data_IF_200901229543
#
_entry.id   IF_200901229543
#
_cell.length_a   1.000
_cell.length_b   1.000
_cell.length_c   1.000
_cell.angle_alpha   90.00
_cell.angle_beta   90.00
_cell.angle_gamma   90.00
#
_symmetry.space_group_name_H-M   'P 1'
#
loop_
_entity.id
_entity.type
_entity.pdbx_description
1 polymer ?
#
# COMPACT_ATOMS: atom_id res chain seq x y z
N UNK A 1 17.09 38.78 41.71
CA UNK A 1 16.34 40.10 41.70
C UNK A 1 15.69 40.17 40.35
N UNK A 2 14.86 39.31 39.88
CA UNK A 2 14.17 39.19 38.86
C UNK A 2 12.84 39.58 38.97
N UNK A 3 12.59 40.56 38.18
CA UNK A 3 11.13 41.69 38.50
C UNK A 3 10.34 40.39 37.59
N UNK A 4 9.32 39.40 37.91
CA UNK A 4 7.98 38.98 37.33
C UNK A 4 6.81 39.93 37.29
N UNK A 5 6.16 40.45 36.50
CA UNK A 5 5.27 41.10 35.65
C UNK A 5 3.93 40.08 35.75
N UNK A 6 3.23 40.28 36.63
CA UNK A 6 2.10 39.54 36.63
C UNK A 6 1.04 40.60 36.06
N UNK A 7 -0.09 40.37 35.12
CA UNK A 7 -0.90 40.68 34.16
C UNK A 7 -2.13 40.76 35.63
N UNK A 8 -2.40 41.11 36.23
CA UNK A 8 -4.14 40.82 36.74
C UNK A 8 -5.08 41.03 35.53
N UNK A 9 -5.91 40.50 35.66
CA UNK A 9 -6.92 40.95 34.69
C UNK A 9 -7.83 41.00 35.54
N UNK A 10 -8.75 41.65 35.75
CA UNK A 10 -9.69 41.69 37.16
C UNK A 10 -11.30 41.73 36.17
N UNK A 11 -12.03 40.61 36.34
CA UNK A 11 -12.98 40.74 35.69
C UNK A 11 -14.60 41.38 36.50
N UNK A 12 -15.04 42.37 35.79
CA UNK A 12 -16.14 42.86 37.03
C UNK A 12 -16.94 42.52 36.39
N UNK A 13 -17.90 41.53 37.49
CA UNK A 13 -19.44 41.40 37.04
C UNK A 13 -20.15 42.39 37.43
N UNK A 14 -20.84 43.09 36.99
CA UNK A 14 -22.03 43.77 36.65
C UNK A 14 -22.77 43.52 36.15
N UNK A 15 -24.19 42.84 37.21
CA UNK A 15 -25.27 42.07 37.11
C UNK A 15 -26.24 43.61 36.66
N UNK A 16 -26.93 43.88 35.88
CA UNK A 16 -28.04 45.28 35.51
C UNK A 16 -29.22 43.74 34.48
N UNK A 17 -30.21 44.38 35.07
CA UNK A 17 -31.66 43.93 34.37
C UNK A 17 -32.20 43.92 32.94
N UNK A 18 -32.76 42.95 32.81
CA UNK A 18 -33.57 42.96 31.57
C UNK A 18 -34.41 44.31 30.99
N UNK A 19 -33.82 44.49 29.40
CA UNK A 19 -34.33 45.10 28.45
C UNK A 19 -34.26 44.05 27.10
N UNK A 20 -35.66 44.24 26.39
CA UNK A 20 -35.34 43.29 25.26
C UNK A 20 -34.62 43.08 24.35
N UNK A 21 -33.72 42.88 24.22
CA UNK A 21 -33.04 42.87 23.32
C UNK A 21 -33.44 42.03 22.01
N UNK A 22 -33.81 42.17 20.92
CA UNK A 22 -34.23 41.72 19.39
C UNK A 22 -32.43 40.90 18.45
N UNK A 23 -32.57 39.49 19.31
CA UNK A 23 -31.81 38.58 18.49
C UNK A 23 -31.85 39.15 17.24
N UNK A 24 -30.70 39.71 16.52
CA UNK A 24 -29.98 40.05 15.70
C UNK A 24 -29.88 38.20 14.76
N UNK A 25 -30.34 37.59 13.48
CA UNK A 25 -29.96 36.33 13.04
C UNK A 25 -27.91 36.23 12.85
N UNK A 26 -27.43 35.15 13.32
CA UNK A 26 -26.22 34.99 13.80
C UNK A 26 -25.98 35.36 12.11
N UNK A 27 -24.92 35.93 11.50
CA UNK A 27 -24.22 36.57 10.21
C UNK A 27 -24.09 34.79 9.78
N UNK A 28 -24.31 35.25 8.42
CA UNK A 28 -23.74 34.23 7.45
C UNK A 28 -22.11 33.67 7.51
N UNK A 29 -21.91 32.17 7.05
CA UNK A 29 -20.67 32.16 7.80
C UNK A 29 -19.60 32.51 6.22
N UNK A 30 -18.57 33.54 7.05
CA UNK A 30 -17.72 33.73 6.16
C UNK A 30 -17.17 32.93 5.08
N UNK A 31 -17.02 33.65 3.91
CA UNK A 31 -16.41 32.66 2.72
C UNK A 31 -14.90 32.29 2.93
N UNK A 32 -14.45 31.21 2.62
CA UNK A 32 -13.23 30.65 3.19
C UNK A 32 -11.82 31.72 2.69
N UNK A 33 -12.03 32.26 1.73
CA UNK A 33 -11.14 33.48 1.73
C UNK A 33 -11.04 34.87 2.57
N UNK A 34 -11.51 34.71 3.57
CA UNK A 34 -11.62 36.10 4.32
C UNK A 34 -11.29 35.21 6.31
N UNK A 35 -10.69 33.89 5.91
CA UNK A 35 -9.79 33.39 7.11
C UNK A 35 -8.38 34.19 7.03
N UNK A 36 -8.39 35.29 7.93
CA UNK A 36 -6.79 36.55 7.93
C UNK A 36 -6.45 35.93 8.77
N UNK A 37 -4.97 36.53 8.19
CA UNK A 37 -3.56 35.58 8.90
C UNK A 37 -3.40 35.75 10.36
N UNK A 38 -4.38 37.15 11.31
CA UNK A 38 -4.33 36.92 12.39
C UNK A 38 -5.00 35.65 13.01
N UNK A 39 -6.50 34.95 12.67
CA UNK A 39 -7.08 33.55 13.15
C UNK A 39 -5.53 32.46 12.94
N UNK A 40 -4.88 32.55 12.46
CA UNK A 40 -3.49 31.33 12.25
C UNK A 40 -2.93 31.33 13.77
N UNK A 41 -2.13 33.09 13.70
CA UNK A 41 -1.31 33.29 14.84
C UNK A 41 -1.94 33.12 15.83
N UNK A 42 -3.54 33.56 16.56
CA UNK A 42 -4.15 32.75 17.36
C UNK A 42 -4.06 31.85 17.78
N UNK A 43 -4.54 30.36 17.05
CA UNK A 43 -4.68 29.21 16.73
C UNK A 43 -2.88 28.53 17.05
N UNK A 44 -2.07 28.94 16.55
CA UNK A 44 -0.88 28.84 16.79
C UNK A 44 -0.28 28.94 18.33
N UNK A 45 -0.87 29.96 19.04
CA UNK A 45 -0.68 30.58 20.16
C UNK A 45 -1.40 30.01 21.08
N UNK A 46 -2.53 29.13 20.80
CA UNK A 46 -3.29 28.27 21.47
C UNK A 46 -2.32 27.03 21.56
N UNK A 47 -1.95 26.39 19.93
CA UNK A 47 -1.24 25.00 20.44
C UNK A 47 -0.10 25.09 21.33
N UNK A 48 0.71 26.23 21.21
CA UNK A 48 1.61 26.28 21.67
C UNK A 48 1.45 26.58 23.76
N UNK A 49 0.46 27.10 24.23
CA UNK A 49 0.11 27.06 25.31
C UNK A 49 -0.66 25.56 25.74
N UNK A 50 -1.28 25.32 24.70
CA UNK A 50 -1.06 23.65 24.86
C UNK A 50 -0.31 22.48 25.64
N UNK A 51 0.64 22.67 24.39
CA UNK A 51 2.15 22.05 25.14
C UNK A 51 2.66 22.53 26.20
N UNK A 52 2.52 23.97 26.63
CA UNK A 52 2.98 23.86 28.08
C UNK A 52 2.46 23.35 29.18
N UNK A 53 0.60 23.52 28.85
CA UNK A 53 0.26 22.75 29.52
C UNK A 53 0.28 21.32 30.28
N UNK A 54 0.84 20.55 29.12
CA UNK A 54 0.77 19.19 28.49
C UNK A 54 2.06 18.47 29.76
N UNK A 55 3.15 19.60 29.16
CA UNK A 55 4.66 19.75 30.36
C UNK A 55 4.36 19.91 31.35
N UNK A 56 3.35 21.17 31.75
CA UNK A 56 3.45 21.76 33.16
C UNK A 56 2.41 20.82 34.26
N UNK A 57 1.33 19.72 33.60
CA UNK A 57 0.08 19.39 34.37
C UNK A 57 0.35 17.51 34.36
N UNK A 58 0.72 17.08 33.13
CA UNK A 58 1.00 15.49 32.74
C UNK A 58 2.02 15.07 34.08
N UNK A 59 1.17 14.21 34.23
CA UNK A 59 1.71 12.95 35.62
C UNK A 59 3.65 12.91 35.30
N UNK A 60 3.48 12.63 34.04
CA UNK A 60 5.17 12.54 33.82
C UNK A 60 5.74 13.73 32.02
N UNK A 61 4.89 15.04 32.81
CA UNK A 61 5.18 16.02 31.93
C UNK A 61 7.15 16.50 31.62
N UNK A 62 7.57 16.41 32.64
CA UNK A 62 8.70 15.72 32.52
C UNK A 62 10.02 15.10 31.69
N UNK A 63 9.10 13.92 31.24
CA UNK A 63 9.57 13.22 30.31
C UNK A 63 9.09 13.78 28.92
N UNK A 64 8.48 14.37 28.62
CA UNK A 64 7.70 14.86 27.70
C UNK A 64 8.18 16.16 26.85
N UNK A 65 8.98 16.05 26.10
CA UNK A 65 9.33 16.69 25.13
C UNK A 65 8.71 17.72 23.64
N UNK A 66 8.84 18.90 23.49
CA UNK A 66 8.02 19.56 22.49
C UNK A 66 8.46 18.80 21.05
N UNK A 67 9.43 18.33 20.89
CA UNK A 67 9.69 17.53 19.41
C UNK A 67 8.39 16.38 19.70
N UNK A 68 8.43 15.96 20.66
CA UNK A 68 7.42 14.69 20.56
C UNK A 68 5.92 15.34 20.53
N UNK A 69 5.40 16.55 21.26
CA UNK A 69 4.20 16.98 20.86
C UNK A 69 4.09 17.44 19.90
N UNK A 70 4.97 18.21 19.02
CA UNK A 70 5.48 19.10 17.51
C UNK A 70 4.64 17.58 16.84
N UNK A 71 5.81 16.69 16.91
CA UNK A 71 5.07 15.47 16.06
C UNK A 71 3.96 14.50 15.94
N UNK A 72 3.72 14.58 17.09
CA UNK A 72 2.19 14.36 17.41
C UNK A 72 0.86 15.46 17.03
N UNK A 73 1.50 16.53 17.02
CA UNK A 73 0.46 17.51 16.56
C UNK A 73 0.59 17.23 14.60
N UNK A 74 1.70 17.24 14.41
CA UNK A 74 1.76 16.80 12.78
C UNK A 74 1.45 15.89 12.06
N UNK A 75 1.23 14.78 13.01
CA UNK A 75 0.65 13.18 12.94
C UNK A 75 -0.26 13.23 13.15
N UNK A 76 -1.54 13.81 13.81
CA UNK A 76 -2.31 14.11 14.32
C UNK A 76 -3.38 14.96 13.08
N UNK A 77 -2.62 16.51 12.91
CA UNK A 77 -3.47 17.33 11.37
C UNK A 77 -3.39 16.59 10.07
N UNK A 78 -2.22 15.87 9.52
CA UNK A 78 -2.03 15.17 8.40
C UNK A 78 -3.20 13.48 8.53
N UNK A 79 -3.13 12.72 9.20
CA UNK A 79 -4.18 11.50 9.86
C UNK A 79 -5.72 12.18 9.44
N UNK A 80 -5.96 13.34 10.00
CA UNK A 80 -7.49 14.09 9.75
C UNK A 80 -7.63 14.26 8.05
N UNK A 81 -6.45 14.45 7.35
CA UNK A 81 -7.10 14.95 5.97
C UNK A 81 -7.57 13.59 5.43
N UNK A 82 -7.21 12.18 4.98
CA UNK A 82 -7.08 11.34 4.24
C UNK A 82 -6.54 9.94 5.15
N UNK A 83 -7.08 8.83 5.01
CA UNK A 83 -6.11 7.59 5.75
C UNK A 83 -4.86 7.40 4.95
N UNK A 84 -4.41 8.04 3.85
CA UNK A 84 -3.31 7.71 3.43
C UNK A 84 -2.31 9.12 3.36
N UNK A 85 -2.94 9.72 3.85
CA UNK A 85 -2.18 11.05 4.65
C UNK A 85 -1.60 11.04 6.14
N UNK A 86 0.13 11.26 5.95
CA UNK A 86 0.80 11.14 7.69
C UNK A 86 1.81 11.85 7.98
N UNK A 87 2.57 12.38 8.86
CA UNK A 87 3.67 12.71 8.69
C UNK A 87 4.56 11.13 9.35
N UNK A 88 5.93 11.35 8.50
CA UNK A 88 6.81 10.39 8.95
C UNK A 88 7.94 11.22 9.73
N UNK A 89 8.39 10.63 10.80
CA UNK A 89 9.87 11.04 11.48
C UNK A 89 10.91 11.10 10.88
N UNK A 90 11.94 11.86 10.55
CA UNK A 90 13.22 11.78 10.32
C UNK A 90 13.96 10.18 10.14
N UNK A 91 13.40 9.65 11.12
CA UNK A 91 13.98 8.03 10.75
C UNK A 91 13.11 7.58 9.96
N UNK A 92 11.92 7.04 9.81
CA UNK A 92 11.24 6.52 9.01
C UNK A 92 10.76 7.30 7.64
N UNK A 93 11.24 8.80 7.32
CA UNK A 93 11.03 9.64 6.14
C UNK A 93 12.53 8.80 5.36
N UNK A 94 13.79 9.09 6.01
CA UNK A 94 14.83 8.46 5.88
C UNK A 94 14.91 7.24 5.05
N UNK A 95 14.35 6.49 5.65
CA UNK A 95 13.91 4.76 5.35
C UNK A 95 13.43 5.06 4.35
N UNK A 96 11.80 5.28 3.73
CA UNK A 96 11.01 5.76 2.82
C UNK A 96 11.65 6.13 1.83
N UNK A 97 12.79 7.30 2.11
CA UNK A 97 13.59 7.76 0.80
C UNK A 97 14.45 6.81 0.12
N UNK A 98 15.01 6.08 0.90
CA UNK A 98 16.13 5.02 0.71
C UNK A 98 15.92 3.91 -0.11
N UNK A 99 14.18 3.73 -0.11
CA UNK A 99 13.18 2.48 -0.51
C UNK A 99 12.53 3.00 -2.11
N UNK A 100 12.18 4.12 -1.75
CA UNK A 100 12.02 4.48 -3.33
C UNK A 100 13.41 5.07 -4.47
N UNK A 101 14.53 4.98 -3.76
CA UNK A 101 15.80 4.88 -4.95
C UNK A 101 15.93 3.75 -5.51
N UNK A 102 15.18 2.55 -4.56
CA UNK A 102 16.00 1.56 -5.08
C UNK A 102 16.86 0.89 -4.39
N UNK A 103 17.32 1.41 -3.11
CA UNK A 103 18.75 0.94 -2.32
C UNK A 103 18.40 0.21 -1.18
N UNK A 104 17.20 -0.57 -0.95
CA UNK A 104 16.82 -0.96 0.18
C UNK A 104 17.09 -2.32 -0.04
N UNK A 105 17.34 -3.12 1.09
CA UNK A 105 17.99 -4.25 1.05
C UNK A 105 17.69 -4.87 2.59
N UNK A 106 16.91 -6.52 2.11
CA UNK A 106 16.70 -6.80 3.15
C UNK A 106 17.59 -8.39 3.76
N UNK A 107 16.99 -9.23 4.23
CA UNK A 107 17.36 -10.84 4.65
C UNK A 107 17.76 -11.73 3.20
N UNK A 108 16.25 -11.34 2.63
CA UNK A 108 16.00 -12.45 1.49
C UNK A 108 14.96 -13.32 2.08
N UNK A 109 14.02 -13.32 3.78
CA UNK A 109 13.22 -14.05 4.21
C UNK A 109 11.89 -13.92 4.35
N UNK A 110 10.95 -14.19 4.51
CA UNK A 110 9.63 -14.23 5.20
C UNK A 110 9.04 -14.20 6.27
N UNK A 111 8.59 -13.32 7.17
CA UNK A 111 8.45 -13.58 8.71
C UNK A 111 7.42 -13.46 8.87
N UNK A 112 6.80 -13.75 9.85
CA UNK A 112 5.38 -13.55 10.44
C UNK A 112 5.66 -13.47 12.37
N UNK A 113 4.80 -13.35 12.84
CA UNK A 113 4.71 -13.44 14.11
C UNK A 113 4.19 -14.70 14.11
N UNK A 114 3.85 -15.97 15.21
CA UNK A 114 3.65 -17.07 15.39
C UNK A 114 2.56 -16.86 16.93
N UNK A 115 2.14 -17.82 17.01
CA UNK A 115 0.89 -17.76 17.85
C UNK A 115 1.24 -17.46 19.33
N UNK A 116 2.80 -17.87 19.35
CA UNK A 116 3.65 -17.50 20.65
C UNK A 116 4.06 -15.69 20.81
N UNK A 117 3.30 -15.20 19.68
CA UNK A 117 4.10 -13.75 19.17
C UNK A 117 5.20 -13.71 18.85
N UNK A 118 5.98 -14.24 18.87
CA UNK A 118 7.60 -14.77 18.40
C UNK A 118 8.02 -14.54 16.68
N UNK A 119 8.80 -13.92 16.53
CA UNK A 119 8.55 -13.57 15.01
C UNK A 119 9.36 -14.98 14.58
N UNK A 120 8.86 -15.46 13.21
CA UNK A 120 9.40 -17.22 12.63
C UNK A 120 9.23 -16.90 11.45
N UNK A 121 10.80 -17.18 10.75
CA UNK A 121 11.21 -17.49 9.29
C UNK A 121 10.12 -18.04 8.41
N UNK A 122 9.19 -18.03 7.77
CA UNK A 122 8.35 -19.11 7.46
C UNK A 122 8.72 -19.44 5.69
N UNK A 123 9.77 -18.52 5.20
CA UNK A 123 10.31 -18.66 4.02
C UNK A 123 11.31 -18.01 3.91
N UNK A 124 12.57 -18.86 3.44
CA UNK A 124 13.95 -18.26 2.80
C UNK A 124 13.99 -18.41 1.29
N UNK A 125 14.27 -17.52 0.75
CA UNK A 125 14.19 -17.14 -0.83
C UNK A 125 15.79 -17.51 -1.24
N UNK A 126 16.01 -18.60 -1.77
CA UNK A 126 17.35 -19.04 -2.32
C UNK A 126 18.30 -18.39 -2.69
N UNK A 127 19.33 -18.79 -2.50
CA UNK A 127 20.75 -17.41 -2.63
C UNK A 127 20.47 -15.78 -2.37
N UNK A 128 19.62 -15.88 -1.85
CA UNK A 128 19.62 -14.69 -0.63
C UNK A 128 20.40 -14.47 0.23
N UNK A 129 20.15 -13.28 1.00
CA UNK A 129 21.30 -12.93 2.00
C UNK A 129 21.01 -14.14 3.52
N UNK A 130 19.12 -14.54 3.47
CA UNK A 130 19.05 -15.42 4.78
C UNK A 130 19.69 -16.91 3.74
N UNK A 131 19.60 -17.18 2.95
CA UNK A 131 19.51 -18.42 2.54
C UNK A 131 21.54 -19.04 2.51
N UNK A 132 22.25 -17.82 2.23
CA UNK A 132 23.85 -17.87 2.34
C UNK A 132 24.20 -17.47 3.52
N UNK A 133 23.28 -17.01 4.73
CA UNK A 133 23.64 -16.99 5.86
C UNK A 133 23.28 -18.68 6.66
N UNK A 134 22.66 -19.57 5.89
CA UNK A 134 22.51 -20.65 7.02
C UNK A 134 21.34 -20.49 7.81
N UNK A 135 20.77 -19.41 7.46
CA UNK A 135 19.38 -19.41 8.06
C UNK A 135 18.23 -20.62 7.67
N UNK A 136 17.22 -20.81 8.00
CA UNK A 136 15.89 -21.93 8.01
C UNK A 136 14.43 -21.46 7.90
N UNK A 137 13.70 -21.84 7.20
CA UNK A 137 12.30 -22.29 7.85
C UNK A 137 12.43 -23.30 8.96
N UNK A 138 11.64 -22.12 9.84
CA UNK A 138 10.91 -22.16 10.73
C UNK A 138 11.96 -21.82 12.09
N UNK A 139 13.10 -20.91 11.82
CA UNK A 139 14.01 -20.40 12.80
C UNK A 139 12.78 -19.20 13.42
N UNK A 140 12.93 -19.39 14.73
CA UNK A 140 12.77 -17.89 15.71
C UNK A 140 13.50 -16.83 16.14
N UNK A 141 13.58 -15.30 15.50
CA UNK A 141 14.37 -14.30 15.68
C UNK A 141 14.24 -13.58 16.74
N UNK A 142 14.79 -13.55 17.82
CA UNK A 142 14.65 -13.43 19.11
C UNK A 142 15.38 -11.80 18.76
N UNK A 143 16.48 -11.31 18.28
CA UNK A 143 16.82 -9.97 18.03
C UNK A 143 17.50 -9.40 16.52
N UNK A 144 17.93 -8.79 16.50
CA UNK A 144 18.50 -7.53 15.53
C UNK A 144 19.30 -6.84 16.23
N UNK A 145 20.74 -7.18 15.64
CA UNK A 145 21.82 -5.89 16.27
C UNK A 145 21.43 -5.48 17.82
N UNK A 146 21.00 -6.53 18.68
CA UNK A 146 20.36 -6.32 20.09
C UNK A 146 19.51 -5.71 20.45
N UNK A 147 18.34 -5.76 19.50
CA UNK A 147 17.04 -5.26 19.42
C UNK A 147 16.30 -6.60 19.52
N UNK A 148 15.49 -6.67 20.66
CA UNK A 148 14.62 -7.94 21.33
C UNK A 148 13.78 -7.69 20.33
N UNK A 149 13.01 -8.66 20.27
CA UNK A 149 11.95 -8.61 18.99
C UNK A 149 10.53 -8.87 19.81
N UNK A 150 10.80 -9.33 21.15
CA UNK A 150 9.84 -9.89 21.91
C UNK A 150 8.73 -9.01 22.60
N UNK A 151 7.62 -8.98 22.70
CA UNK A 151 6.91 -8.07 22.78
C UNK A 151 6.43 -6.38 21.32
N UNK A 152 7.09 -6.59 20.59
CA UNK A 152 7.46 -5.86 19.42
C UNK A 152 6.29 -5.45 18.49
N UNK A 153 6.12 -4.75 17.65
CA UNK A 153 4.96 -4.65 16.42
C UNK A 153 5.87 -5.47 15.42
N UNK A 154 5.07 -6.05 14.33
CA UNK A 154 5.63 -7.14 13.37
C UNK A 154 6.75 -6.02 12.04
N UNK A 155 6.16 -4.87 12.25
CA UNK A 155 7.00 -3.63 11.62
C UNK A 155 7.82 -3.00 11.86
N UNK A 156 8.02 -2.78 13.49
CA UNK A 156 9.18 -2.20 13.75
C UNK A 156 10.29 -3.67 13.90
N UNK A 157 10.07 -5.00 14.16
CA UNK A 157 10.58 -6.23 14.02
C UNK A 157 11.25 -6.09 12.63
N UNK A 158 10.54 -5.88 11.26
CA UNK A 158 10.60 -6.31 9.96
C UNK A 158 11.67 -4.62 9.62
N UNK A 159 11.34 -3.28 10.21
CA UNK A 159 12.26 -2.23 10.52
C UNK A 159 13.51 -2.53 10.42
N UNK A 160 14.10 -3.73 11.50
CA UNK A 160 15.20 -3.93 11.86
C UNK A 160 16.50 -5.21 11.07
N UNK A 161 15.47 -5.77 10.38
CA UNK A 161 15.90 -7.11 9.33
C UNK A 161 16.28 -6.65 8.19
N UNK A 162 15.51 -4.77 7.54
CA UNK A 162 15.81 -4.23 6.21
C UNK A 162 16.84 -2.70 6.60
N UNK A 163 17.54 -2.55 5.75
CA UNK A 163 18.71 -1.60 5.67
C UNK A 163 19.23 -1.66 4.47
N UNK A 164 20.49 -0.84 4.52
CA UNK A 164 21.22 -0.16 3.21
C UNK A 164 22.14 -1.41 2.93
N UNK A 165 21.73 -1.39 1.31
CA UNK A 165 22.46 -2.85 0.36
C UNK A 165 23.85 -2.56 1.22
N UNK A 166 24.43 -3.96 1.35
CA UNK A 166 25.88 -4.23 1.40
C UNK A 166 26.22 -4.17 3.08
N UNK A 167 24.96 -3.13 3.77
CA UNK A 167 25.35 -3.28 5.29
C UNK A 167 25.30 -4.56 6.33
N UNK A 168 25.44 -5.05 7.21
CA UNK A 168 25.50 -6.46 8.00
C UNK A 168 24.00 -6.63 8.91
N UNK A 169 23.73 -6.64 9.57
CA UNK A 169 22.75 -7.46 10.49
C UNK A 169 23.26 -8.45 11.39
N UNK A 170 23.20 -8.18 12.70
CA UNK A 170 23.82 -9.88 13.14
C UNK A 170 21.94 -10.33 13.73
N UNK A 171 21.65 -11.56 13.68
CA UNK A 171 20.76 -12.08 14.25
C UNK A 171 20.88 -13.13 15.08
N UNK A 172 20.14 -13.02 16.10
CA UNK A 172 19.92 -13.95 17.42
C UNK A 172 19.19 -14.70 17.31
N UNK A 173 18.94 -16.40 16.71
CA UNK A 173 18.02 -16.97 16.58
C UNK A 173 18.01 -18.46 17.60
N UNK A 174 16.38 -18.84 17.82
CA UNK A 174 16.68 -19.90 18.43
C UNK A 174 16.18 -20.93 17.44
N UNK A 175 17.35 -22.06 17.09
CA UNK A 175 16.72 -23.37 16.70
C UNK A 175 16.94 -24.26 17.33
N UNK A 176 15.96 -25.45 17.09
CA UNK A 176 15.82 -26.33 17.89
C UNK A 176 16.38 -26.14 19.37
N UNK A 177 15.33 -25.33 20.13
CA UNK A 177 15.51 -24.80 21.17
C UNK A 177 17.07 -24.31 21.81
N UNK A 178 17.69 -24.36 20.54
CA UNK A 178 19.39 -23.41 21.18
C UNK A 178 19.32 -22.42 20.27
N UNK A 179 20.36 -21.23 20.90
CA UNK A 179 20.63 -20.30 20.38
C UNK A 179 21.28 -20.23 19.62
N UNK A 180 21.57 -19.39 18.82
CA UNK A 180 22.87 -19.43 17.24
C UNK A 180 22.54 -17.68 16.92
N UNK A 181 24.06 -17.13 16.77
CA UNK A 181 23.98 -15.89 16.14
C UNK A 181 24.09 -16.14 14.38
N UNK A 182 23.65 -15.30 13.50
CA UNK A 182 23.80 -15.19 12.07
C UNK A 182 24.13 -14.07 11.76
N UNK A 183 25.52 -13.71 10.74
CA UNK A 183 25.85 -12.58 10.64
C UNK A 183 25.73 -12.32 9.35
N UNK A 184 23.90 -11.23 8.99
CA UNK A 184 23.31 -11.98 7.68
C UNK A 184 23.52 -10.32 6.80
N UNK A 185 24.27 -10.18 5.42
CA UNK A 185 24.73 -9.25 4.60
C UNK A 185 23.83 -8.80 3.85
N UNK A 186 23.13 -7.61 4.22
CA UNK A 186 21.90 -7.32 3.41
C UNK A 186 21.94 -6.63 2.07
N UNK A 187 20.80 -7.33 1.19
CA UNK A 187 21.13 -6.97 -0.21
C UNK A 187 19.88 -6.89 -1.04
N UNK A 188 20.27 -6.31 -2.24
CA UNK A 188 18.21 -6.34 -2.95
C UNK A 188 17.82 -7.73 -2.88
N UNK A 189 16.72 -7.36 -2.49
CA UNK A 189 15.87 -9.05 -2.63
C UNK A 189 15.04 -8.95 -3.70
N UNK A 190 15.58 -9.55 -5.06
CA UNK A 190 14.52 -9.69 -6.13
C UNK A 190 13.40 -10.60 -5.68
N UNK A 191 12.22 -10.51 -5.59
CA UNK A 191 11.05 -11.68 -5.43
C UNK A 191 10.30 -11.27 -7.07
N UNK A 192 10.02 -12.53 -7.74
CA UNK A 192 9.23 -12.60 -9.05
C UNK A 192 8.18 -11.69 -8.66
N UNK A 193 7.62 -10.50 -9.89
CA UNK A 193 6.31 -10.24 -9.65
C UNK A 193 5.12 -10.77 -9.61
N UNK A 194 5.40 -11.76 -11.34
CA UNK A 194 4.70 -12.85 -11.63
C UNK A 194 5.26 -13.93 -11.14
N UNK A 195 3.57 -14.71 -10.70
CA UNK A 195 3.72 -16.05 -10.09
C UNK A 195 2.92 -17.23 -10.42
N UNK A 196 2.54 -18.53 -10.05
CA UNK A 196 1.76 -19.36 -10.28
C UNK A 196 1.67 -19.35 -11.73
N UNK A 197 2.58 -19.36 -12.73
CA UNK A 197 2.47 -18.74 -14.06
C UNK A 197 2.18 -20.44 -14.53
N UNK A 198 1.37 -20.51 -15.49
CA UNK A 198 1.41 -21.70 -16.59
C UNK A 198 0.02 -21.84 -17.53
N UNK A 199 0.00 -23.00 -18.01
CA UNK A 199 -1.44 -23.41 -18.81
C UNK A 199 -2.31 -23.84 -17.73
N UNK A 200 -3.19 -24.12 -17.17
CA UNK A 200 -4.38 -24.97 -16.45
C UNK A 200 -5.21 -25.70 -16.77
N UNK A 201 -5.92 -25.61 -18.13
CA UNK A 201 -6.52 -26.50 -18.66
C UNK A 201 -7.21 -25.95 -20.18
N UNK A 202 -7.29 -26.81 -20.64
CA UNK A 202 -7.89 -26.01 -22.21
C UNK A 202 -7.47 -25.05 -22.65
N UNK A 203 -6.02 -25.05 -23.06
CA UNK A 203 -5.24 -23.65 -23.37
C UNK A 203 -5.91 -22.46 -22.81
N UNK A 204 -6.22 -22.58 -21.88
CA UNK A 204 -6.33 -21.40 -20.25
C UNK A 204 -4.77 -20.92 -20.22
N UNK A 205 -3.89 -20.16 -20.69
CA UNK A 205 -2.94 -19.59 -19.58
C UNK A 205 -3.18 -18.53 -18.37
N UNK A 206 -2.81 -19.00 -17.36
CA UNK A 206 -2.83 -18.65 -15.71
C UNK A 206 -1.32 -17.81 -15.52
N UNK A 207 -1.58 -16.60 -14.85
CA UNK A 207 -0.57 -16.03 -13.97
C UNK A 207 -0.62 -15.42 -13.00
N UNK A 208 -0.45 -15.01 -12.10
CA UNK A 208 -0.53 -14.09 -10.83
C UNK A 208 0.22 -12.77 -10.79
N UNK A 209 -0.41 -11.77 -10.24
CA UNK A 209 0.73 -10.46 -10.43
C UNK A 209 0.66 -10.52 -8.94
N UNK A 210 1.93 -10.68 -8.23
CA UNK A 210 1.89 -10.18 -6.34
C UNK A 210 1.77 -8.69 -6.40
N UNK A 211 2.29 -8.16 -6.97
CA UNK A 211 2.89 -6.27 -6.66
C UNK A 211 3.37 -5.96 -8.33
N UNK A 212 3.04 -4.85 -9.13
CA UNK A 212 3.27 -4.26 -9.95
C UNK A 212 4.97 -3.57 -9.93
N UNK A 213 6.31 -4.04 -10.31
CA UNK A 213 7.42 -3.35 -10.12
C UNK A 213 7.84 -3.61 -11.16
N UNK A 214 9.41 -2.92 -11.35
CA UNK A 214 9.81 -2.87 -12.28
C UNK A 214 10.28 -3.84 -13.23
N UNK A 215 10.36 -5.05 -12.58
CA UNK A 215 10.67 -6.12 -13.55
C UNK A 215 9.44 -7.09 -14.15
N UNK A 216 7.87 -6.06 -13.72
CA UNK A 216 6.76 -6.77 -14.16
C UNK A 216 6.49 -6.81 -15.93
N UNK A 217 6.63 -5.93 -16.48
CA UNK A 217 6.46 -6.05 -18.03
C UNK A 217 7.77 -7.11 -18.86
N UNK A 218 9.20 -7.20 -17.79
CA UNK A 218 9.65 -7.98 -18.63
C UNK A 218 9.60 -9.39 -18.57
N UNK A 219 8.68 -9.66 -17.16
CA UNK A 219 8.45 -11.06 -16.49
C UNK A 219 6.95 -11.43 -17.67
N UNK A 220 5.86 -10.36 -17.44
CA UNK A 220 5.08 -10.86 -18.62
C UNK A 220 5.59 -11.29 -20.14
N UNK A 221 6.65 -10.19 -20.55
CA UNK A 221 6.96 -10.81 -21.67
C UNK A 221 7.78 -12.16 -22.06
N UNK A 222 8.27 -12.54 -20.83
CA UNK A 222 8.90 -14.04 -20.94
C UNK A 222 7.78 -15.01 -20.40
N UNK A 223 6.54 -14.98 -20.10
CA UNK A 223 5.75 -15.26 -19.53
C UNK A 223 5.35 -15.71 -21.16
N UNK A 224 4.78 -14.63 -21.69
CA UNK A 224 4.03 -14.46 -23.26
C UNK A 224 4.86 -15.42 -24.58
N UNK A 225 6.16 -15.18 -24.38
CA UNK A 225 6.60 -16.31 -24.96
C UNK A 225 6.85 -17.35 -24.67
N UNK A 226 6.91 -17.30 -23.74
CA UNK A 226 6.89 -19.10 -23.56
C UNK A 226 5.63 -19.99 -23.57
N UNK A 227 4.30 -19.26 -23.57
CA UNK A 227 3.35 -19.74 -23.38
C UNK A 227 2.57 -19.35 -24.63
N UNK A 228 2.49 -17.84 -24.88
CA UNK A 228 1.52 -17.11 -25.72
C UNK A 228 1.15 -17.86 -26.97
N UNK A 229 1.63 -19.04 -27.71
CA UNK A 229 1.53 -19.63 -29.00
C UNK A 229 0.80 -20.78 -28.26
N UNK A 230 0.58 -21.65 -27.12
CA UNK A 230 0.09 -22.42 -26.68
C UNK A 230 -1.31 -22.41 -25.84
N UNK A 231 -1.72 -20.93 -25.82
CA UNK A 231 -2.76 -20.50 -25.16
C UNK A 231 -3.74 -19.63 -26.10
N UNK A 232 -5.00 -19.87 -26.20
CA UNK A 232 -5.85 -19.13 -26.35
C UNK A 232 -6.62 -18.19 -25.91
N UNK A 233 -6.89 -18.31 -24.48
CA UNK A 233 -7.77 -17.23 -23.43
C UNK A 233 -6.47 -17.69 -22.37
N UNK A 234 -6.90 -15.78 -21.22
CA UNK A 234 -6.04 -16.01 -20.55
C UNK A 234 -6.97 -15.84 -18.94
N UNK A 235 -6.19 -16.03 -17.89
CA UNK A 235 -6.40 -15.42 -16.31
C UNK A 235 -5.47 -14.55 -16.04
N UNK A 236 -6.11 -13.57 -15.45
CA UNK A 236 -4.57 -12.74 -14.58
C UNK A 236 -4.97 -12.39 -13.30
N UNK A 237 -4.83 -13.47 -12.27
CA UNK A 237 -5.21 -13.23 -10.72
C UNK A 237 -4.43 -12.09 -9.98
N UNK A 238 -5.05 -10.91 -9.88
CA UNK A 238 -4.85 -10.12 -9.38
C UNK A 238 -4.75 -9.63 -7.70
N UNK A 239 -5.81 -10.79 -6.92
CA UNK A 239 -6.05 -11.04 -5.70
C UNK A 239 -5.22 -10.94 -4.88
N UNK A 240 -5.57 -9.89 -3.43
CA UNK A 240 -4.41 -9.62 -2.42
C UNK A 240 -3.15 -9.29 -3.58
N UNK A 241 -3.00 -8.21 -4.34
CA UNK A 241 -2.32 -7.46 -4.98
C UNK A 241 -2.28 -5.87 -4.41
N UNK A 242 -1.91 -5.36 -3.57
CA UNK A 242 -1.53 -3.85 -2.92
C UNK A 242 -1.43 -3.21 -4.55
N UNK A 243 -1.10 -3.49 -5.63
CA UNK A 243 -0.66 -2.33 -6.08
C UNK A 243 0.79 -2.28 -6.66
N UNK A 244 1.05 -0.81 -6.86
CA UNK A 244 2.78 -1.13 -6.91
C UNK A 244 2.90 0.20 -8.15
N UNK A 245 3.92 0.14 -8.59
CA UNK A 245 4.41 1.19 -9.93
C UNK A 245 3.14 1.66 -10.99
N UNK A 246 3.11 2.89 -11.37
CA UNK A 246 1.83 3.08 -12.27
C UNK A 246 2.60 3.03 -13.74
N UNK A 247 3.91 3.29 -14.15
CA UNK A 247 4.26 3.50 -14.79
C UNK A 247 4.32 1.64 -15.82
N UNK A 248 4.77 0.77 -14.74
CA UNK A 248 4.54 -0.45 -14.73
C UNK A 248 3.36 -0.92 -15.19
N UNK A 249 2.40 -0.62 -14.74
CA UNK A 249 1.27 -1.20 -15.07
C UNK A 249 0.50 -0.56 -16.38
N UNK A 250 0.93 1.07 -16.91
CA UNK A 250 0.61 1.30 -17.86
C UNK A 250 1.38 0.40 -19.06
N UNK A 251 2.92 0.01 -18.73
CA UNK A 251 3.41 -1.15 -19.69
C UNK A 251 2.97 -2.51 -19.86
N UNK A 252 2.49 -3.30 -18.51
CA UNK A 252 2.24 -4.22 -18.73
C UNK A 252 0.26 -4.32 -19.46
N UNK A 253 -0.44 -2.98 -19.04
CA UNK A 253 -1.41 -2.94 -19.99
C UNK A 253 -1.75 -3.07 -21.45
N UNK A 254 0.01 -2.07 -22.07
CA UNK A 254 -0.17 -2.34 -23.31
C UNK A 254 0.45 -3.30 -24.22
N UNK A 255 0.68 -4.19 -23.60
CA UNK A 255 0.25 -5.69 -24.16
C UNK A 255 -0.66 -6.06 -24.62
N UNK A 256 -2.17 -5.38 -24.25
CA UNK A 256 -3.15 -6.09 -23.86
C UNK A 256 -4.17 -4.89 -25.01
N UNK A 257 -3.69 -3.61 -24.58
CA UNK A 257 -4.38 -2.56 -25.50
C UNK A 257 -3.76 -2.01 -26.96
N UNK A 258 -4.71 -1.13 -27.21
CA UNK A 258 -4.04 -0.76 -28.57
C UNK A 258 -2.93 0.47 -28.63
N UNK A 259 -2.32 0.91 -29.10
CA UNK A 259 -2.14 2.08 -28.47
C UNK A 259 -2.08 3.25 -28.92
N UNK A 260 -2.23 4.29 -28.07
CA UNK A 260 -2.90 5.49 -27.90
C UNK A 260 -3.85 5.39 -26.98
N UNK A 261 -4.27 4.18 -26.46
CA UNK A 261 -5.71 4.60 -25.29
C UNK A 261 -5.23 4.70 -24.28
N UNK A 262 -6.21 5.87 -23.85
CA UNK A 262 -5.94 6.47 -22.50
C UNK A 262 -5.98 4.95 -21.01
N UNK A 263 -5.27 4.85 -20.22
CA UNK A 263 -4.75 3.95 -19.36
C UNK A 263 -5.57 4.29 -17.94
N UNK A 264 -5.58 5.69 -17.53
CA UNK A 264 -5.37 6.59 -16.63
C UNK A 264 -5.04 7.93 -16.54
N UNK A 265 -5.80 8.72 -16.45
CA UNK A 265 -5.65 10.14 -15.93
C UNK A 265 -5.56 10.35 -13.86
N UNK A 266 -4.53 11.17 -14.42
CA UNK A 266 -4.21 11.82 -12.26
C UNK A 266 -4.37 13.37 -12.46
N UNK A 267 -5.52 13.46 -11.45
CA UNK A 267 -5.70 14.94 -11.36
C UNK A 267 -5.52 15.41 -10.26
N UNK A 268 -5.26 16.12 -9.86
CA UNK A 268 -4.47 17.01 -8.67
C UNK A 268 -5.08 18.52 -8.57
N UNK A 269 -5.34 19.02 -7.18
CA UNK A 269 -5.63 20.41 -7.23
C UNK A 269 -4.17 21.22 -7.74
N UNK A 270 -3.21 21.51 -7.50
CA UNK A 270 -1.91 22.11 -7.90
C UNK A 270 -1.29 21.28 -9.07
N UNK A 271 -0.92 19.70 -9.13
CA UNK A 271 -0.51 19.01 -10.07
C UNK A 271 -1.08 18.64 -11.43
N UNK A 272 -2.30 19.96 -11.81
CA UNK A 272 -2.97 19.46 -12.98
C UNK A 272 -3.75 18.69 -13.09
N UNK A 273 -3.96 18.00 -14.40
CA UNK A 273 -4.66 16.83 -15.31
C UNK A 273 -2.65 15.94 -15.90
N UNK A 274 -2.25 14.72 -15.94
CA UNK A 274 -1.62 13.92 -16.56
C UNK A 274 -2.37 13.04 -17.13
N UNK A 275 -2.30 12.52 -18.43
CA UNK A 275 -2.75 11.56 -18.68
C UNK A 275 -1.41 10.32 -19.48
N UNK A 276 -1.80 9.22 -19.05
CA UNK A 276 -1.03 8.24 -19.16
C UNK A 276 -1.77 7.35 -20.06
N UNK A 277 -1.14 6.71 -21.66
CA UNK A 277 -1.67 6.40 -22.54
C UNK A 277 -1.29 4.78 -22.36
N UNK A 278 -1.50 4.14 -23.12
CA UNK A 278 -0.61 2.82 -23.75
C UNK A 278 0.01 2.85 -24.62
N UNK A 279 1.24 2.20 -24.74
CA UNK A 279 2.58 2.48 -25.40
C UNK A 279 2.62 1.70 -27.12
N UNK A 280 2.59 0.75 -26.53
CA UNK A 280 2.74 -0.50 -27.48
C UNK A 280 1.34 -1.50 -27.51
N UNK A 281 0.83 -2.20 -28.69
CA UNK A 281 0.34 -2.74 -28.86
C UNK A 281 0.69 -3.91 -29.67
N UNK A 282 0.93 -5.11 -28.90
CA UNK A 282 1.41 -5.98 -30.82
C UNK A 282 0.40 -7.63 -30.69
N UNK A 283 0.62 -8.39 -29.70
CA UNK A 283 0.49 -10.07 -30.42
C UNK A 283 -0.76 -10.07 -29.44
N UNK A 284 -1.42 -9.85 -28.34
CA UNK A 284 -2.23 -10.10 -27.51
C UNK A 284 -3.75 -9.25 -26.81
N UNK A 285 -3.68 -8.91 -28.24
CA UNK A 285 -4.99 -7.64 -27.98
C UNK A 285 -6.49 -8.46 -28.07
N UNK A 286 -6.58 -9.51 -29.29
CA UNK A 286 -7.49 -10.06 -29.51
C UNK A 286 -7.80 -11.54 -28.74
N UNK A 287 -7.06 -11.92 -27.82
CA UNK A 287 -6.67 -13.28 -26.52
C UNK A 287 -7.76 -12.51 -25.70
N UNK A 288 -8.94 -13.58 -25.31
CA UNK A 288 -10.22 -13.30 -24.47
C UNK A 288 -9.52 -13.13 -23.04
N UNK A 289 -9.66 -12.47 -21.98
CA UNK A 289 -8.81 -12.18 -20.84
C UNK A 289 -10.05 -12.34 -19.80
N UNK A 290 -9.88 -13.07 -18.66
CA UNK A 290 -10.71 -12.93 -17.32
C UNK A 290 -9.35 -12.50 -16.34
N UNK A 291 -9.83 -11.09 -15.34
CA UNK A 291 -9.64 -10.94 -14.16
C UNK A 291 -9.93 -11.29 -13.10
N UNK A 292 -9.44 -11.50 -11.91
CA UNK A 292 -9.55 -11.87 -10.65
C UNK A 292 -9.01 -10.76 -9.82
N UNK A 293 -9.90 -10.46 -8.89
CA UNK A 293 -10.15 -9.13 -7.63
C UNK A 293 -10.92 -9.55 -6.45
N UNK A 294 -10.74 -8.97 -5.78
CA UNK A 294 -10.91 -8.96 -4.41
C UNK A 294 -10.45 -7.82 -3.47
N UNK A 295 -10.93 -7.74 -2.30
CA UNK A 295 -11.07 -6.74 -1.54
C UNK A 295 -9.57 -6.12 -0.72
N UNK A 296 -8.60 -6.84 -1.24
CA UNK A 296 -7.04 -6.41 -1.12
C UNK A 296 -6.73 -6.26 -2.42
N UNK A 297 -7.33 -6.21 -3.81
CA UNK A 297 -6.57 -5.49 -5.01
C UNK A 297 -6.93 -4.11 -4.58
N UNK A 298 -5.44 -3.50 -5.15
CA UNK A 298 -5.97 -1.84 -4.58
C UNK A 298 -4.75 -1.41 -5.56
N UNK A 299 -5.11 0.32 -5.93
CA UNK A 299 -4.13 0.93 -6.30
C UNK A 299 -4.14 1.00 -7.92
N UNK A 300 -2.44 0.17 -8.21
CA UNK A 300 -1.83 -0.29 -9.33
C UNK A 300 -3.13 -1.37 -10.08
N UNK A 301 -3.64 -2.74 -9.52
CA UNK A 301 -4.32 -3.19 -9.20
C UNK A 301 -5.85 -2.85 -10.20
N UNK A 302 -6.27 -2.11 -9.63
CA UNK A 302 -7.20 -1.51 -9.56
C UNK A 302 -7.23 -0.46 -10.99
N UNK A 303 -6.17 0.24 -11.09
CA UNK A 303 -6.18 1.05 -12.52
C UNK A 303 -6.34 -0.27 -13.74
N UNK A 304 -5.28 -1.48 -13.24
CA UNK A 304 -5.41 -2.57 -14.24
C UNK A 304 -6.74 -3.11 -14.80
N UNK A 305 -7.37 -3.39 -13.77
CA UNK A 305 -8.68 -4.19 -13.67
C UNK A 305 -9.81 -2.87 -13.82
N UNK A 306 -9.73 -1.83 -14.34
CA UNK A 306 -10.69 -0.66 -14.27
C UNK A 306 -10.53 -0.30 -15.99
N UNK A 307 -9.41 -0.33 -16.37
CA UNK A 307 -8.93 -0.09 -17.50
C UNK A 307 -9.65 -1.12 -18.80
N UNK A 308 -9.03 -2.26 -18.05
CA UNK A 308 -9.74 -3.51 -18.65
C UNK A 308 -10.92 -3.65 -18.93
N UNK A 309 -11.67 -3.10 -17.65
CA UNK A 309 -13.19 -3.17 -17.94
C UNK A 309 -13.94 -1.97 -18.77
N UNK A 310 -13.23 -0.82 -18.61
CA UNK A 310 -14.11 0.41 -19.27
C UNK A 310 -13.91 -0.02 -20.89
N UNK A 311 -12.67 -0.57 -21.33
CA UNK A 311 -12.83 -0.60 -22.66
C UNK A 311 -13.36 -2.33 -23.02
N UNK A 312 -13.79 -3.15 -22.29
CA UNK A 312 -14.72 -4.42 -22.51
C UNK A 312 -13.62 -5.00 -23.00
N UNK A 313 -12.37 -4.72 -22.61
CA UNK A 313 -11.21 -5.75 -22.60
C UNK A 313 -10.72 -6.86 -22.47
N UNK A 314 -11.44 -7.02 -20.63
CA UNK A 314 -11.60 -8.79 -20.12
C UNK A 314 -12.81 -8.14 -19.34
N UNK A 315 -12.94 -9.33 -18.60
CA UNK A 315 -14.08 -9.23 -17.45
C UNK A 315 -13.51 -9.71 -16.31
N UNK A 316 -14.44 -8.54 -15.73
CA UNK A 316 -13.42 -8.64 -14.59
C UNK A 316 -14.58 -9.56 -13.18
N UNK A 317 -13.85 -10.55 -12.25
CA UNK A 317 -14.83 -11.26 -11.60
C UNK A 317 -14.07 -11.19 -10.25
N UNK A 318 -15.06 -11.40 -9.42
CA UNK A 318 -14.62 -11.59 -7.55
C UNK A 318 -15.41 -11.21 -7.08
N UNK A 319 -14.77 -9.94 -6.03
CA UNK A 319 -15.23 -8.82 -5.03
C UNK A 319 -14.85 -7.67 -5.23
N UNK A 320 -15.74 -6.95 -4.98
CA UNK A 320 -15.31 -5.16 -4.92
C UNK A 320 -13.67 -5.67 -4.46
N UNK A 321 -12.97 -4.03 -5.05
CA UNK A 321 -11.82 -3.60 -4.82
C UNK A 321 -11.09 -2.98 -3.46
N UNK A 322 -10.10 -3.09 -3.43
CA UNK A 322 -9.92 -1.64 -1.85
C UNK A 322 -11.07 -0.78 -1.59
N UNK A 323 -10.00 0.20 -3.28
CA UNK A 323 -10.55 1.77 -3.20
C UNK A 323 -9.62 2.79 -3.09
N UNK A 324 -8.13 2.18 -3.55
CA UNK A 324 -7.10 3.05 -3.35
C UNK A 324 -6.86 3.72 -4.85
N UNK A 325 -7.25 4.78 -4.89
CA UNK A 325 -7.35 5.92 -5.81
C UNK A 325 -6.36 7.18 -5.99
N UNK A 326 -5.72 7.12 -4.91
CA UNK A 326 -5.45 8.40 -4.45
C UNK A 326 -3.73 8.10 -4.90
N UNK A 327 -2.65 9.33 -4.81
CA UNK A 327 -1.38 9.43 -5.29
C UNK A 327 -0.84 10.44 -4.12
N UNK A 328 0.24 9.89 -3.57
CA UNK A 328 0.81 10.80 -2.55
C UNK A 328 1.70 10.78 -2.79
N UNK A 329 2.76 12.28 -2.37
CA UNK A 329 3.42 12.86 -2.30
C UNK A 329 4.21 13.27 -1.06
N UNK A 330 5.64 12.89 -0.99
CA UNK A 330 6.42 13.02 0.10
C UNK A 330 7.09 14.29 -0.22
N UNK A 331 6.56 15.44 1.47
CA UNK A 331 7.54 16.69 1.05
C UNK A 331 8.72 16.85 2.39
N UNK A 332 9.78 16.78 2.05
CA UNK A 332 10.88 17.29 3.29
C UNK A 332 10.26 17.64 4.07
N UNK A 333 10.38 17.65 5.45
CA UNK A 333 10.01 18.74 7.07
C UNK A 333 11.09 19.26 7.19
N UNK A 334 11.70 20.99 7.89
CA UNK A 334 12.28 21.15 8.10
C UNK A 334 13.60 20.48 9.47
N UNK A 335 12.33 19.54 10.11
CA UNK A 335 12.58 18.68 11.59
C UNK A 335 13.51 17.28 10.80
N UNK A 336 13.67 17.12 9.53
CA UNK A 336 13.93 16.24 9.00
C UNK A 336 13.43 15.00 8.77
N UNK A 337 11.63 14.70 9.29
CA UNK A 337 10.81 14.18 9.17
C UNK A 337 10.26 14.39 7.54
N UNK A 338 8.94 13.48 7.05
CA UNK A 338 8.34 13.98 5.97
C UNK A 338 6.79 13.95 6.27
N UNK A 339 6.36 15.35 5.23
CA UNK A 339 4.76 15.20 5.07
C UNK A 339 4.51 14.46 3.94
N UNK A 340 3.77 12.98 4.45
CA UNK A 340 2.85 12.41 3.25
C UNK A 340 1.38 13.10 2.86
N UNK A 341 1.50 13.34 1.72
CA UNK A 341 -0.20 14.08 1.04
C UNK A 341 -0.47 14.08 0.55
N UNK A 342 -2.09 13.46 0.64
CA UNK A 342 -2.67 13.18 -1.10
C UNK A 342 -2.13 14.36 -1.82
N UNK A 343 -1.75 14.39 -2.87
CA UNK A 343 -1.95 15.54 -4.18
C UNK A 343 -2.87 15.26 -5.54
N UNK A 344 -3.25 14.04 -5.46
CA UNK A 344 -4.36 13.65 -6.55
C UNK A 344 -4.89 12.30 -6.30
N UNK A 345 -5.65 11.91 -7.16
CA UNK A 345 -7.04 10.54 -7.55
C UNK A 345 -6.69 10.19 -9.16
N UNK A 346 -6.57 9.29 -9.20
CA UNK A 346 -6.78 8.21 -10.28
C UNK A 346 -8.26 8.22 -10.97
N UNK A 347 -8.00 8.18 -12.25
CA UNK A 347 -10.13 8.15 -12.85
C UNK A 347 -9.37 7.06 -14.00
N UNK A 348 -10.68 5.79 -14.10
CA UNK A 348 -9.94 5.12 -15.05
C UNK A 348 -10.11 6.27 -16.81
N UNK A 349 -10.38 4.86 -17.95
CA UNK A 349 -10.64 5.81 -18.79
C UNK A 349 -12.13 6.18 -18.92
N UNK A 350 -12.98 5.29 -18.68
CA UNK A 350 -14.71 6.27 -18.46
C UNK A 350 -14.80 7.06 -17.11
N UNK A 351 -13.57 8.23 -16.75
CA UNK A 351 -13.74 8.64 -15.67
C UNK A 351 -14.68 8.32 -14.80
N UNK A 352 -14.32 7.12 -14.02
CA UNK A 352 -15.14 6.33 -12.91
C UNK A 352 -14.27 6.79 -11.57
N UNK A 353 -13.99 6.99 -10.63
CA UNK A 353 -13.54 7.32 -9.55
C UNK A 353 -12.62 6.46 -8.80
N UNK A 354 -11.79 5.70 -8.57
CA UNK A 354 -11.33 4.67 -8.27
C UNK A 354 -11.22 4.71 -6.53
N UNK A 355 -10.75 6.25 -5.97
CA UNK A 355 -10.69 6.72 -4.73
C UNK A 355 -11.85 6.58 -3.76
N UNK A 356 -12.17 5.76 -2.74
CA UNK A 356 -12.87 5.55 -2.02
C UNK A 356 -14.47 4.09 -2.57
N UNK A 357 -14.10 4.09 -3.40
CA UNK A 357 -15.10 3.82 -4.24
C UNK A 357 -14.82 2.07 -4.71
N UNK A 358 -13.83 2.02 -5.61
CA UNK A 358 -12.97 0.82 -5.70
C UNK A 358 -13.24 0.08 -7.30
N UNK A 359 -12.70 -0.86 -7.63
CA UNK A 359 -13.48 -1.39 -8.89
C UNK A 359 -14.76 -2.49 -8.53
N UNK A 360 -15.63 -2.51 -9.00
CA UNK A 360 -16.80 -3.70 -8.98
C UNK A 360 -16.53 -4.45 -9.87
N UNK A 361 -16.95 -5.53 -10.29
CA UNK A 361 -16.29 -6.76 -10.84
C UNK A 361 -17.52 -6.44 -11.61
N UNK A 362 -17.77 -7.09 -12.90
CA UNK A 362 -18.72 -7.46 -13.87
C UNK A 362 -19.58 -8.52 -13.41
N UNK A 363 -19.03 -9.78 -12.73
CA UNK A 363 -19.01 -11.23 -12.15
C UNK A 363 -18.85 -10.93 -10.84
N UNK A 364 -19.52 -10.75 -9.80
CA UNK A 364 -19.70 -10.79 -8.41
C UNK A 364 -19.69 -12.60 -7.85
N UNK A 365 -18.33 -13.00 -7.45
CA UNK A 365 -18.36 -13.90 -6.86
C UNK A 365 -18.20 -14.12 -5.19
N UNK A 366 -18.95 -13.85 -4.58
CA UNK A 366 -18.69 -14.13 -3.11
C UNK A 366 -17.82 -15.38 -2.76
N UNK A 367 -17.38 -15.50 -1.54
CA UNK A 367 -16.70 -16.62 -0.65
C UNK A 367 -16.44 -16.69 0.36
N UNK A 368 -16.85 -17.32 1.64
CA UNK A 368 -17.02 -16.92 2.85
C UNK A 368 -15.56 -16.73 3.84
N UNK A 369 -15.78 -16.19 4.51
CA UNK A 369 -14.08 -15.85 5.40
C UNK A 369 -13.49 -17.16 5.80
N UNK A 370 -13.70 -18.20 5.97
CA UNK A 370 -12.98 -19.63 6.12
C UNK A 370 -12.13 -20.08 4.37
N UNK A 371 -13.68 -19.68 3.34
CA UNK A 371 -12.67 -20.01 2.01
C UNK A 371 -11.83 -18.37 1.51
N UNK A 372 -11.86 -17.17 2.04
CA UNK A 372 -10.63 -16.41 2.04
C UNK A 372 -9.44 -16.33 3.01
N UNK A 373 -9.37 -17.46 4.13
CA UNK A 373 -8.24 -17.76 4.63
C UNK A 373 -7.66 -19.05 4.31
N UNK A 374 -8.26 -19.80 3.32
CA UNK A 374 -7.85 -21.10 2.72
C UNK A 374 -7.11 -20.63 1.31
N UNK A 375 -7.65 -19.17 0.77
CA UNK A 375 -7.36 -18.99 -0.24
C UNK A 375 -6.23 -18.40 -0.22
N UNK A 376 -5.57 -17.25 1.37
CA UNK A 376 -4.82 -16.51 1.33
C UNK A 376 -3.60 -17.53 1.77
N UNK A 377 -3.98 -18.53 2.73
CA UNK A 377 -2.63 -19.79 2.89
C UNK A 377 -2.08 -20.01 1.39
N UNK A 378 -2.78 -20.42 0.52
CA UNK A 378 -2.27 -21.23 -0.28
C UNK A 378 -2.28 -20.64 -1.20
N UNK A 379 -2.29 -19.02 -1.61
CA UNK A 379 -1.48 -18.16 -1.83
C UNK A 379 -0.41 -17.69 -1.38
N UNK A 380 0.06 -17.53 -0.10
CA UNK A 380 0.74 -17.99 0.30
C UNK A 380 2.00 -18.66 0.30
N UNK A 381 1.10 -20.04 0.55
CA UNK A 381 2.28 -21.33 0.20
C UNK A 381 2.82 -21.53 -1.92
N UNK A 382 2.31 -21.03 -2.32
CA UNK A 382 2.35 -21.34 -3.77
C UNK A 382 3.44 -20.53 -4.59
N UNK A 383 4.43 -19.82 -3.59
CA UNK A 383 5.36 -19.39 -4.25
C UNK A 383 6.96 -21.21 -4.43
N UNK A 384 6.53 -22.44 -3.86
CA UNK A 384 6.54 -23.23 -3.80
C UNK A 384 6.00 -23.91 -5.14
N UNK A 385 4.74 -23.77 -5.75
CA UNK A 385 4.71 -24.66 -6.99
C UNK A 385 3.71 -23.80 -7.98
N UNK A 386 4.27 -23.71 -9.57
CA UNK A 386 4.08 -22.97 -10.73
C UNK A 386 2.18 -22.94 -11.07
N UNK A 387 2.07 -23.29 -10.25
CA UNK A 387 0.22 -23.08 -10.59
C UNK A 387 -0.81 -23.14 -9.37
N UNK A 388 -2.29 -22.89 -9.70
CA UNK A 388 -2.94 -22.56 -8.82
C UNK A 388 -3.09 -24.05 -8.17
N UNK A 389 -2.84 -24.63 -6.98
CA UNK A 389 -3.04 -25.87 -5.98
C UNK A 389 -4.10 -25.93 -5.57
N UNK A 390 -5.46 -26.83 -5.30
CA UNK A 390 -5.65 -27.40 -5.05
C UNK A 390 -5.34 -27.21 -3.12
N UNK A 391 -5.56 -26.55 -2.52
CA UNK A 391 -5.44 -26.61 -0.85
C UNK A 391 -6.37 -27.67 -0.22
N UNK A 392 -5.88 -28.62 0.51
CA UNK A 392 -6.82 -29.89 0.89
C UNK A 392 -7.94 -29.54 1.19
N UNK A 393 -8.75 -29.68 0.63
CA UNK A 393 -10.25 -29.28 1.45
C UNK A 393 -10.77 -27.56 0.71
N UNK A 394 -9.93 -27.13 -0.09
CA UNK A 394 -10.68 -25.75 -0.54
C UNK A 394 -10.50 -26.48 -2.27
N UNK A 395 -12.04 -25.29 -2.67
CA UNK A 395 -12.18 -25.13 -3.78
C UNK A 395 -12.51 -24.09 -4.05
N UNK A 396 -11.41 -23.55 -5.07
CA UNK A 396 -11.08 -22.04 -5.08
C UNK A 396 -12.19 -21.37 -6.49
N UNK A 397 -13.70 -21.20 -6.32
CA UNK A 397 -14.90 -21.33 -6.56
C UNK A 397 -14.62 -19.89 -7.95
N UNK A 398 -14.40 -18.71 -7.05
CA UNK A 398 -13.58 -17.55 -7.84
C UNK A 398 -12.96 -17.91 -9.22
N UNK A 399 -11.83 -18.64 -8.95
CA UNK A 399 -10.81 -19.63 -10.39
C UNK A 399 -11.67 -20.02 -11.27
N UNK A 400 -12.30 -21.06 -10.87
CA UNK A 400 -13.70 -22.02 -11.51
C UNK A 400 -14.65 -21.00 -12.36
N UNK A 401 -15.04 -19.66 -11.79
CA UNK A 401 -16.00 -19.13 -12.20
C UNK A 401 -15.42 -18.60 -13.50
N UNK A 402 -14.31 -18.08 -13.33
CA UNK A 402 -12.79 -17.30 -14.69
C UNK A 402 -12.97 -18.55 -15.38
N UNK A 403 -12.62 -19.39 -15.12
CA UNK A 403 -12.33 -20.94 -16.15
C UNK A 403 -13.81 -20.17 -16.78
N UNK A 404 -14.86 -20.62 -16.36
CA UNK A 404 -16.25 -20.69 -17.40
C UNK A 404 -16.40 -19.72 -18.00
N UNK A 405 -16.57 -18.97 -17.36
CA UNK A 405 -16.55 -17.42 -18.11
C UNK A 405 -15.60 -17.11 -19.34
N UNK A 406 -14.20 -17.63 -18.91
CA UNK A 406 -13.30 -16.91 -20.07
C UNK A 406 -13.08 -18.20 -21.49
N UNK A 407 -13.83 -19.64 -21.28
CA UNK A 407 -14.26 -20.25 -22.36
C UNK A 407 -15.33 -19.74 -23.05
N UNK A 408 -16.47 -18.93 -22.46
CA UNK A 408 -17.51 -18.59 -23.28
C UNK A 408 -17.08 -17.41 -23.90
N UNK A 409 -16.05 -16.48 -23.69
CA UNK A 409 -15.71 -15.30 -24.16
C UNK A 409 -15.29 -16.00 -26.11
N UNK A 410 -15.61 -15.16 -27.18
CA UNK A 410 -15.23 -14.96 -28.18
C UNK A 410 -13.82 -14.33 -28.41
N UNK A 411 -12.92 -14.45 -28.92
CA UNK A 411 -11.74 -13.60 -29.31
C UNK A 411 -11.95 -12.36 -29.74
N UNK A 412 -11.68 -10.90 -28.81
CA UNK A 412 -11.58 -10.10 -28.99
C UNK A 412 -11.67 -8.97 -29.92
N UNK A 413 -12.63 -8.40 -30.47
CA UNK A 413 -12.54 -7.23 -31.63
C UNK A 413 -12.87 -6.02 -31.23
N UNK A 414 -11.68 -5.19 -30.89
CA UNK A 414 -12.49 -3.56 -31.35
C UNK A 414 -13.06 -3.63 -32.94
N UNK A 415 -14.42 -3.52 -32.57
CA UNK A 415 -15.51 -2.97 -33.74
C UNK A 415 -14.81 -1.45 -34.02
N UNK A 416 -14.13 -0.94 -35.09
CA UNK A 416 -13.50 0.18 -35.35
C UNK A 416 -14.58 1.00 -35.83
#
# INVERSE_FOLDING_TARGET
>A
MKKIFFFALSVLILCSACTGLKQEPPAPPKSPKEEKDIDVQIELLSLMQLMEFVREHHVDGDKITYKQLIQGAMKGMLNNLDPHSNYETPRNFAFTMAGSRGSFAGIGATVRKNEDGEMELVKILPKHPADKAGLKKGDVILSADGFLFKDKKLDECISKLRGQRGSSVILKVRRDKKEKEFVVKRDIVKTPSIVNQGIIQDKIGYFRINQFTSTTPEELDAYLKKYGKKIDRLIVDLRFNPGGQLKETVDVLSRFLEKGLLVVSVEGRTEGKTIHESVSCKKYRELPIAILINEHSASASEIFAGCMKDYKRGTVIGVKSFGKGSVQRIYPMPDGGGARITIAKYYTPSRNVIHGKGITPDVVVKIKEEEKRALAEQIMKSDENPLPIKAAGYKDVQLEKAVQIVKGLKNFSMNK
#
